data_IF_976842123592
#
_entry.id   IF_976842123592
#
_cell.length_a   1.000
_cell.length_b   1.000
_cell.length_c   1.000
_cell.angle_alpha   90.00
_cell.angle_beta   90.00
_cell.angle_gamma   90.00
#
_symmetry.space_group_name_H-M   'P 1'
#
loop_
_entity.id
_entity.type
_entity.pdbx_description
1 polymer ?
#
# COMPACT_ATOMS: atom_id res chain seq x y z
N UNK A 1 23.32 27.01 18.78
CA UNK A 1 21.94 27.58 18.34
C UNK A 1 22.27 27.92 16.68
N UNK A 2 23.10 27.88 15.88
CA UNK A 2 23.13 28.72 14.89
C UNK A 2 23.09 27.84 13.34
N UNK A 3 22.21 26.74 13.60
CA UNK A 3 22.08 25.91 12.60
C UNK A 3 20.77 26.16 11.43
N UNK A 4 20.19 26.91 12.28
CA UNK A 4 18.28 27.14 11.99
C UNK A 4 19.02 28.85 11.36
N UNK A 5 19.84 29.55 11.39
CA UNK A 5 19.42 30.83 10.57
C UNK A 5 19.95 31.24 9.13
N UNK A 6 18.74 31.95 8.42
CA UNK A 6 18.61 31.52 6.88
C UNK A 6 17.57 30.77 6.80
N UNK A 7 16.69 29.59 7.75
CA UNK A 7 15.21 29.35 7.56
C UNK A 7 14.31 29.45 8.30
N UNK A 8 14.12 31.14 8.61
CA UNK A 8 12.95 32.08 9.17
C UNK A 8 12.08 31.72 8.35
N UNK A 9 11.86 31.90 6.93
CA UNK A 9 11.06 31.84 5.90
C UNK A 9 10.50 30.26 4.91
N UNK A 10 10.95 28.99 6.09
CA UNK A 10 11.22 27.52 5.29
C UNK A 10 9.95 27.87 5.23
N UNK A 11 8.76 28.03 6.30
CA UNK A 11 7.24 27.32 6.11
C UNK A 11 6.45 28.00 4.62
N UNK A 12 7.30 29.29 4.79
CA UNK A 12 6.57 30.21 3.59
C UNK A 12 7.14 29.52 2.35
N UNK A 13 8.35 29.02 1.91
CA UNK A 13 8.89 28.16 1.17
C UNK A 13 8.44 26.92 0.80
N UNK A 14 8.62 25.80 2.05
CA UNK A 14 7.33 24.62 1.80
C UNK A 14 5.64 25.37 1.41
N UNK A 15 5.03 26.28 1.73
CA UNK A 15 3.80 26.05 1.17
C UNK A 15 3.70 26.92 -0.27
N UNK A 16 4.84 27.58 -0.40
CA UNK A 16 5.02 28.34 -1.87
C UNK A 16 5.25 26.50 -2.79
N UNK A 17 6.14 25.62 -2.21
CA UNK A 17 6.29 24.58 -3.27
C UNK A 17 5.29 23.25 -2.93
N UNK A 18 4.22 23.62 -2.12
CA UNK A 18 3.52 23.01 -1.92
C UNK A 18 3.32 21.72 -0.93
N UNK A 19 4.60 21.31 -0.34
CA UNK A 19 5.10 20.88 0.74
C UNK A 19 4.18 20.82 2.27
N UNK A 20 3.65 19.57 2.04
CA UNK A 20 2.84 19.57 3.90
C UNK A 20 3.51 18.62 4.60
N UNK A 21 3.29 18.48 5.73
CA UNK A 21 3.33 17.46 6.88
C UNK A 21 3.14 16.20 6.51
N UNK A 22 4.07 15.12 5.91
CA UNK A 22 3.60 14.02 6.06
C UNK A 22 3.79 13.37 4.93
N UNK A 23 4.15 14.63 3.37
CA UNK A 23 4.45 14.16 2.23
C UNK A 23 5.99 13.31 2.30
N UNK A 24 5.98 12.23 1.28
CA UNK A 24 6.88 11.74 0.96
C UNK A 24 7.82 12.20 0.36
N UNK A 25 9.53 12.69 0.98
CA UNK A 25 10.45 12.67 0.07
C UNK A 25 11.20 11.54 0.04
N UNK A 26 11.23 11.38 -1.67
CA UNK A 26 11.71 10.10 -2.31
C UNK A 26 13.53 10.35 -2.49
N UNK A 27 14.50 9.76 -2.05
CA UNK A 27 15.85 9.78 -2.23
C UNK A 27 16.45 8.43 -3.02
N UNK A 28 16.96 8.88 -3.76
CA UNK A 28 17.76 7.90 -4.56
C UNK A 28 18.66 7.23 -3.59
N UNK A 29 19.42 6.10 -4.05
CA UNK A 29 20.36 5.24 -3.14
C UNK A 29 21.73 6.44 -3.12
N UNK A 30 21.85 6.78 -3.60
CA UNK A 30 23.12 8.07 -3.82
C UNK A 30 23.04 9.39 -2.90
N UNK A 31 22.22 9.65 -2.54
CA UNK A 31 20.99 10.65 -1.63
C UNK A 31 20.94 11.52 -2.46
N UNK A 32 20.38 11.57 -3.61
CA UNK A 32 19.72 12.88 -4.49
C UNK A 32 18.32 12.94 -4.50
N UNK A 33 17.68 14.05 -4.62
CA UNK A 33 16.41 14.68 -5.08
C UNK A 33 16.29 14.48 -6.22
N UNK A 34 15.20 13.81 -6.86
CA UNK A 34 15.01 13.86 -8.53
C UNK A 34 13.95 15.21 -7.82
N UNK A 35 14.14 16.03 -8.60
CA UNK A 35 13.14 17.17 -8.44
C UNK A 35 11.60 16.68 -8.86
N UNK A 36 11.76 16.17 -10.10
CA UNK A 36 10.51 16.32 -10.63
C UNK A 36 9.72 15.31 -10.15
N UNK A 37 9.93 14.31 -9.66
CA UNK A 37 9.22 12.92 -8.78
C UNK A 37 9.20 13.61 -7.15
N UNK A 38 9.76 14.53 -7.09
CA UNK A 38 9.09 15.42 -5.91
C UNK A 38 7.92 16.19 -5.90
N UNK A 39 7.45 16.32 -6.94
CA UNK A 39 6.08 17.30 -7.54
C UNK A 39 5.11 16.42 -7.54
N UNK A 40 5.13 15.15 -8.02
CA UNK A 40 4.59 13.86 -7.62
C UNK A 40 3.78 14.18 -6.45
N UNK A 41 3.93 13.81 -5.20
CA UNK A 41 3.55 13.76 -4.07
C UNK A 41 2.76 15.11 -2.99
N UNK A 42 3.56 16.23 -3.71
CA UNK A 42 3.04 17.35 -3.43
C UNK A 42 2.12 18.49 -4.25
N UNK A 43 1.76 18.19 -5.08
CA UNK A 43 1.02 18.79 -6.41
C UNK A 43 0.45 17.83 -7.40
N UNK A 44 -0.21 16.49 -7.35
CA UNK A 44 -0.77 15.88 -7.63
C UNK A 44 -1.76 15.51 -6.67
N UNK A 45 -3.00 14.71 -7.25
CA UNK A 45 -4.13 13.85 -6.50
C UNK A 45 -3.48 13.08 -5.63
N UNK A 46 -2.23 12.67 -5.27
CA UNK A 46 -1.35 12.56 -3.97
C UNK A 46 -1.93 12.77 -2.89
N UNK A 47 -1.71 14.10 -2.64
CA UNK A 47 -1.58 14.48 -1.60
C UNK A 47 -3.16 14.76 -0.38
N UNK A 48 -4.39 14.09 -1.80
CA UNK A 48 -5.69 13.40 -1.04
C UNK A 48 -5.76 12.78 -0.64
N UNK A 49 -4.81 11.87 -1.01
CA UNK A 49 -5.11 10.37 -0.24
C UNK A 49 -4.66 10.44 1.46
N UNK A 50 -5.23 9.35 1.96
CA UNK A 50 -4.87 8.89 3.41
C UNK A 50 -3.34 8.95 3.87
N UNK A 51 -3.04 9.00 5.17
CA UNK A 51 -1.74 9.21 5.08
C UNK A 51 -1.16 7.57 5.57
N UNK A 52 -1.70 6.26 5.30
CA UNK A 52 -1.36 4.96 5.12
C UNK A 52 -1.28 5.22 3.79
N UNK A 53 -2.63 5.39 2.83
CA UNK A 53 -2.03 5.16 1.71
C UNK A 53 -0.93 5.55 0.84
N UNK A 54 -0.45 6.54 1.07
CA UNK A 54 0.68 7.90 1.00
C UNK A 54 1.55 6.75 1.13
N UNK A 55 2.02 6.06 2.76
CA UNK A 55 2.67 5.41 3.14
C UNK A 55 3.44 4.03 2.19
N UNK A 56 2.18 3.29 2.31
CA UNK A 56 1.97 2.05 1.58
C UNK A 56 2.10 2.36 -0.09
N UNK A 57 1.77 3.44 -0.78
CA UNK A 57 2.58 3.71 -2.24
C UNK A 57 3.73 4.06 -2.40
N UNK A 58 3.67 5.17 -1.46
CA UNK A 58 5.64 5.26 -1.49
C UNK A 58 6.58 4.11 -1.31
N UNK A 59 6.48 3.43 -0.48
CA UNK A 59 7.29 2.01 -0.20
C UNK A 59 6.73 1.37 -1.61
N UNK A 60 5.93 1.14 -1.99
CA UNK A 60 5.97 0.68 -3.28
C UNK A 60 6.75 0.98 -4.22
N UNK A 61 6.61 2.36 -4.41
CA UNK A 61 7.97 2.88 -6.03
C UNK A 61 9.20 2.92 -4.87
N UNK A 62 9.49 2.72 -3.76
CA UNK A 62 11.05 2.82 -3.26
C UNK A 62 11.36 1.54 -3.84
N UNK A 63 10.19 0.51 -3.91
CA UNK A 63 11.01 -1.15 -4.22
C UNK A 63 11.11 -0.81 -5.84
N UNK A 64 10.64 -0.49 -6.54
CA UNK A 64 10.34 -0.57 -7.95
C UNK A 64 11.99 0.49 -8.53
N UNK A 65 11.79 1.31 -7.76
CA UNK A 65 12.79 2.50 -8.34
C UNK A 65 14.18 1.91 -7.90
N UNK A 66 14.65 1.05 -6.51
CA UNK A 66 15.36 0.52 -6.60
C UNK A 66 15.71 -0.95 -7.58
N UNK A 67 14.52 -1.46 -7.61
CA UNK A 67 14.61 -2.58 -9.02
C UNK A 67 15.53 -1.89 -10.35
N UNK A 68 15.10 -1.25 -10.78
CA UNK A 68 15.06 -0.60 -12.20
C UNK A 68 16.56 0.27 -11.45
N UNK A 69 16.94 0.91 -10.44
CA UNK A 69 18.33 1.37 -9.98
C UNK A 69 19.10 0.42 -10.17
N UNK A 70 19.01 -1.16 -10.04
CA UNK A 70 20.03 -2.46 -10.32
C UNK A 70 20.06 -2.65 -11.80
N UNK A 71 19.05 -2.00 -12.11
CA UNK A 71 19.32 -2.18 -13.91
C UNK A 71 20.17 -1.01 -14.44
N UNK A 72 20.71 0.13 -13.70
CA UNK A 72 21.40 1.21 -14.14
C UNK A 72 20.03 2.49 -15.00
N UNK A 73 18.87 2.26 -14.62
CA UNK A 73 17.85 2.85 -14.88
C UNK A 73 17.24 4.03 -13.92
N UNK A 74 17.08 5.08 -14.68
CA UNK A 74 15.94 6.09 -13.67
C UNK A 74 14.43 5.66 -13.73
N UNK A 75 13.89 6.27 -12.86
CA UNK A 75 12.50 5.62 -13.26
C UNK A 75 11.97 6.74 -14.00
N UNK A 76 12.07 7.53 -14.81
CA UNK A 76 11.78 8.26 -15.94
C UNK A 76 11.65 7.53 -17.14
N UNK A 77 12.96 6.14 -17.64
CA UNK A 77 13.28 5.95 -18.56
C UNK A 77 12.82 4.57 -18.29
N UNK A 78 11.75 4.01 -17.13
CA UNK A 78 11.38 2.90 -17.20
C UNK A 78 10.57 2.84 -18.63
N UNK A 79 10.49 0.73 -19.21
CA UNK A 79 9.53 0.55 -20.07
C UNK A 79 8.48 -0.39 -19.87
N UNK A 80 7.98 -0.74 -20.46
CA UNK A 80 7.05 -1.81 -20.30
C UNK A 80 7.30 -3.69 -20.18
N UNK A 81 8.34 -3.42 -20.37
CA UNK A 81 9.11 -4.34 -20.26
C UNK A 81 10.01 -4.82 -18.89
N UNK A 82 10.17 -3.62 -18.45
CA UNK A 82 10.90 -3.32 -16.97
C UNK A 82 10.01 -3.72 -15.78
N UNK A 83 8.46 -3.25 -16.27
CA UNK A 83 7.47 -3.62 -15.71
C UNK A 83 6.93 -5.09 -15.52
N UNK A 84 7.34 -6.02 -16.65
CA UNK A 84 6.65 -7.22 -16.75
C UNK A 84 8.21 -7.99 -15.95
N UNK A 85 9.52 -7.52 -15.97
CA UNK A 85 10.45 -7.98 -15.16
C UNK A 85 9.96 -7.65 -13.99
N UNK A 86 9.83 -6.68 -13.66
CA UNK A 86 9.38 -6.53 -12.04
C UNK A 86 7.97 -6.99 -11.56
N UNK A 87 7.43 -7.34 -12.12
CA UNK A 87 6.13 -8.19 -11.87
C UNK A 87 6.48 -9.42 -11.71
N UNK A 88 7.14 -10.16 -12.86
CA UNK A 88 8.05 -12.03 -12.68
C UNK A 88 8.78 -11.57 -11.24
N UNK A 89 9.78 -10.48 -10.86
CA UNK A 89 10.66 -10.76 -10.22
C UNK A 89 10.29 -10.45 -8.55
N UNK A 90 8.68 -10.14 -8.57
CA UNK A 90 7.69 -9.87 -7.19
C UNK A 90 6.74 -10.79 -7.27
N UNK A 91 6.27 -11.48 -7.77
CA UNK A 91 5.65 -12.51 -7.66
C UNK A 91 5.48 -14.19 -8.07
N UNK A 92 7.15 -14.38 -8.93
CA UNK A 92 7.05 -15.55 -9.06
C UNK A 92 8.41 -15.98 -8.85
N UNK A 93 9.60 -14.99 -9.18
CA UNK A 93 10.93 -15.00 -9.28
C UNK A 93 11.41 -16.08 -8.35
N UNK A 94 12.08 -17.07 -8.17
CA UNK A 94 12.74 -17.90 -6.64
C UNK A 94 13.65 -16.77 -5.98
N UNK A 95 14.75 -15.88 -6.91
CA UNK A 95 15.67 -14.95 -6.59
C UNK A 95 14.62 -13.52 -5.28
N UNK A 96 13.30 -13.84 -5.68
CA UNK A 96 13.14 -13.01 -3.97
C UNK A 96 12.72 -13.99 -3.15
N UNK A 97 13.34 -14.07 -2.31
CA UNK A 97 12.52 -14.57 -0.71
C UNK A 97 11.13 -14.42 -0.27
N UNK A 98 11.09 -13.24 -0.87
CA UNK A 98 9.91 -12.67 0.29
C UNK A 98 8.71 -12.11 -1.32
N UNK A 99 8.16 -13.15 -1.85
CA UNK A 99 7.58 -13.13 -3.00
C UNK A 99 6.10 -12.63 -2.39
N UNK A 100 5.36 -11.69 -3.06
CA UNK A 100 4.14 -11.14 -3.00
C UNK A 100 2.97 -11.61 -3.81
N UNK A 101 1.97 -11.49 -2.71
CA UNK A 101 0.44 -12.49 -3.44
C UNK A 101 -0.20 -11.43 -4.08
N UNK A 102 -0.75 -11.69 -5.63
CA UNK A 102 -1.44 -10.56 -6.33
C UNK A 102 -1.91 -9.59 -5.91
N UNK A 103 -2.68 -9.70 -4.56
CA UNK A 103 -3.20 -8.34 -3.87
C UNK A 103 -2.55 -7.26 -3.86
N UNK A 104 -0.80 -7.62 -3.19
CA UNK A 104 -0.25 -6.50 -3.04
C UNK A 104 0.51 -5.95 -4.33
N UNK A 105 0.86 -7.28 -5.04
CA UNK A 105 1.22 -6.56 -6.33
C UNK A 105 0.32 -5.64 -7.01
N UNK A 106 -1.03 -5.82 -7.30
CA UNK A 106 -2.23 -5.09 -7.53
C UNK A 106 -2.14 -3.69 -7.14
N UNK A 107 -1.90 -3.36 -6.05
CA UNK A 107 -1.78 -2.26 -4.87
C UNK A 107 -0.58 -1.75 -5.11
N UNK A 108 0.58 -1.82 -5.29
CA UNK A 108 1.23 -1.36 -6.18
C UNK A 108 1.64 -0.90 -7.56
N UNK A 109 0.59 -1.66 -8.08
CA UNK A 109 0.90 -1.77 -9.75
C UNK A 109 -0.17 -0.48 -10.08
N UNK A 110 -1.58 0.10 -9.43
CA UNK A 110 -1.92 0.97 -8.95
C UNK A 110 -1.23 2.40 -8.56
N UNK A 111 -1.13 1.84 -7.79
CA UNK A 111 0.42 3.18 -7.74
C UNK A 111 1.34 3.34 -8.39
N UNK A 112 1.80 2.82 -9.39
CA UNK A 112 2.92 3.16 -10.38
C UNK A 112 2.13 3.57 -11.68
N UNK A 113 0.85 3.39 -11.73
CA UNK A 113 0.18 3.50 -13.14
C UNK A 113 -0.72 5.13 -12.59
N UNK A 114 -0.85 5.00 -11.50
CA UNK A 114 -1.11 7.16 -11.09
C UNK A 114 0.24 7.83 -10.99
N UNK A 115 1.12 7.29 -10.69
CA UNK A 115 2.58 8.22 -10.96
C UNK A 115 2.93 8.83 -12.21
N UNK A 116 2.78 7.51 -12.97
CA UNK A 116 3.19 7.57 -14.96
C UNK A 116 2.10 7.98 -15.20
N UNK A 117 1.04 7.88 -15.18
CA UNK A 117 -0.16 8.68 -16.00
C UNK A 117 0.17 10.03 -15.43
N UNK A 118 0.33 10.57 -14.32
CA UNK A 118 0.39 12.11 -13.70
C UNK A 118 1.91 12.16 -14.62
N UNK A 119 2.65 11.74 -15.04
CA UNK A 119 3.82 12.05 -15.11
C UNK A 119 4.04 12.25 -17.49
N UNK A 120 3.24 11.56 -17.75
CA UNK A 120 2.91 11.46 -19.22
C UNK A 120 1.69 13.11 -19.39
N UNK A 121 1.17 13.00 -18.55
CA UNK A 121 0.34 14.25 -18.79
C UNK A 121 1.27 15.37 -18.37
N UNK A 122 2.16 14.88 -17.48
CA UNK A 122 3.24 16.55 -17.26
C UNK A 122 3.94 16.65 -18.57
N UNK A 123 4.12 15.16 -19.31
CA UNK A 123 5.33 15.31 -20.61
C UNK A 123 6.67 15.22 -19.88
N UNK A 124 6.73 14.85 -18.63
CA UNK A 124 7.92 14.24 -17.53
C UNK A 124 8.56 12.61 -18.31
N UNK A 125 7.80 12.18 -19.32
CA UNK A 125 8.07 10.78 -19.46
C UNK A 125 7.07 10.60 -21.05
N UNK A 126 8.23 9.88 -21.80
CA UNK A 126 7.29 9.99 -23.30
C UNK A 126 6.16 9.06 -23.02
N UNK A 127 6.58 7.76 -22.33
CA UNK A 127 5.77 6.72 -22.43
C UNK A 127 5.08 6.10 -21.14
N UNK A 128 3.80 5.91 -20.52
CA UNK A 128 3.09 5.14 -19.43
C UNK A 128 4.11 3.50 -19.42
N UNK A 129 4.99 2.92 -19.11
CA UNK A 129 4.88 1.69 -18.47
C UNK A 129 4.24 0.54 -18.52
N UNK A 130 3.13 1.19 -17.79
CA UNK A 130 2.17 0.86 -17.23
C UNK A 130 0.75 0.95 -18.44
N UNK A 131 0.89 -0.38 -18.65
CA UNK A 131 0.22 -0.56 -20.50
C UNK A 131 -1.46 -0.85 -19.62
N UNK A 132 -2.35 -0.33 -20.21
CA UNK A 132 -3.71 -0.53 -20.21
C UNK A 132 -3.76 -1.23 -21.11
N UNK A 133 -5.01 -2.75 -20.33
CA UNK A 133 -5.84 -3.45 -21.69
C UNK A 133 -7.62 -3.11 -21.16
N UNK A 134 -8.66 -3.30 -22.17
CA UNK A 134 -9.77 -3.40 -21.87
C UNK A 134 -10.08 -4.94 -21.80
N UNK A 135 -10.90 -5.13 -20.60
CA UNK A 135 -11.66 -5.90 -20.25
C UNK A 135 -12.79 -5.93 -20.09
N UNK A 136 -13.43 -6.62 -20.40
CA UNK A 136 -14.89 -7.08 -20.39
C UNK A 136 -15.64 -6.95 -18.88
N UNK A 137 -16.22 -6.20 -18.01
CA UNK A 137 -16.62 -5.99 -16.88
C UNK A 137 -17.82 -7.03 -16.52
N UNK A 138 -18.20 -6.88 -15.44
CA UNK A 138 -19.37 -8.14 -15.12
C UNK A 138 -20.76 -7.69 -15.65
N UNK A 139 -20.85 -6.88 -15.95
CA UNK A 139 -21.82 -5.81 -16.71
C UNK A 139 -22.02 -5.84 -17.73
N UNK A 140 -20.67 -6.08 -18.60
CA UNK A 140 -20.68 -6.16 -20.10
C UNK A 140 -20.09 -4.78 -20.21
N UNK A 141 -19.75 -4.04 -19.51
CA UNK A 141 -18.91 -2.78 -19.86
C UNK A 141 -17.64 -3.35 -19.87
N UNK A 142 -16.40 -1.89 -21.14
CA UNK A 142 -15.24 -1.91 -21.14
C UNK A 142 -14.47 -1.41 -20.25
N UNK A 143 -14.30 -2.23 -19.21
CA UNK A 143 -13.03 -1.14 -18.27
C UNK A 143 -11.87 -1.37 -18.47
N UNK A 144 -10.77 -0.21 -18.60
CA UNK A 144 -9.45 -0.12 -18.54
C UNK A 144 -9.12 -0.93 -17.42
N UNK A 145 -7.96 -2.12 -17.61
CA UNK A 145 -7.11 -2.25 -16.33
C UNK A 145 -5.62 -2.20 -16.66
N UNK A 146 -4.74 -2.36 -15.83
CA UNK A 146 -3.34 -2.70 -16.32
C UNK A 146 -3.14 -4.05 -16.88
N UNK A 147 -2.46 -4.09 -18.16
CA UNK A 147 -2.27 -5.79 -18.33
C UNK A 147 -1.52 -6.45 -17.41
N UNK A 148 -0.15 -5.93 -16.54
CA UNK A 148 0.31 -6.92 -15.61
C UNK A 148 -0.80 -6.93 -14.33
N UNK A 149 -1.90 -6.83 -14.28
CA UNK A 149 -2.37 -7.20 -12.98
C UNK A 149 -3.05 -8.42 -12.84
N UNK A 150 -2.65 -9.28 -11.49
CA UNK A 150 -2.50 -10.18 -11.33
C UNK A 150 -4.15 -10.49 -11.26
N UNK A 151 -4.60 -11.70 -12.00
CA UNK A 151 -5.74 -12.31 -11.87
C UNK A 151 -6.08 -12.97 -10.53
N UNK A 152 -5.00 -13.76 -9.99
CA UNK A 152 -5.18 -14.92 -9.08
C UNK A 152 -5.64 -13.85 -7.47
N UNK A 153 -5.65 -12.13 -7.66
CA UNK A 153 -5.75 -11.51 -6.18
C UNK A 153 -7.01 -11.94 -5.68
N UNK A 154 -6.65 -12.24 -4.77
CA UNK A 154 -8.41 -12.65 -3.89
C UNK A 154 -8.30 -11.74 -2.71
N UNK A 155 -8.99 -11.04 -3.26
CA UNK A 155 -9.93 -9.43 -2.92
C UNK A 155 -9.64 -9.34 -1.01
N UNK A 156 -10.20 -11.14 -0.68
CA UNK A 156 -10.63 -10.86 0.90
C UNK A 156 -11.00 -12.83 0.62
N UNK A 157 -10.45 -13.70 1.43
CA UNK A 157 -10.96 -14.99 2.50
C UNK A 157 -11.66 -14.54 3.47
N UNK A 158 -12.72 -13.37 3.48
CA UNK A 158 -13.96 -13.55 4.01
C UNK A 158 -14.95 -15.29 4.63
N UNK A 159 -13.97 -15.59 5.77
CA UNK A 159 -14.85 -16.77 6.30
C UNK A 159 -15.96 -15.64 7.30
N UNK A 160 -16.84 -16.16 7.30
CA UNK A 160 -17.98 -15.82 8.20
C UNK A 160 -18.23 -16.61 9.13
N UNK A 161 -17.87 -15.90 10.57
CA UNK A 161 -18.19 -16.20 12.13
C UNK A 161 -19.26 -16.39 12.34
N UNK A 162 -20.16 -17.62 13.05
CA UNK A 162 -21.40 -17.74 13.07
C UNK A 162 -21.32 -17.18 14.22
N UNK A 163 -22.83 -16.35 15.12
CA UNK A 163 -22.97 -15.94 16.34
C UNK A 163 -22.15 -16.67 17.24
N UNK A 164 -22.48 -18.23 17.23
CA UNK A 164 -22.03 -19.38 18.39
C UNK A 164 -20.69 -19.38 18.52
N UNK A 165 -20.40 -19.33 17.01
CA UNK A 165 -18.68 -19.75 16.77
C UNK A 165 -17.88 -18.39 17.07
N UNK A 166 -18.43 -17.00 16.72
CA UNK A 166 -17.92 -15.53 17.40
C UNK A 166 -18.19 -15.78 19.45
N UNK A 167 -18.96 -16.03 19.84
CA UNK A 167 -19.25 -16.15 21.35
C UNK A 167 -18.00 -17.50 21.96
N UNK A 168 -17.66 -18.61 20.90
CA UNK A 168 -17.12 -19.41 21.51
C UNK A 168 -15.30 -18.94 21.37
N UNK A 169 -15.00 -18.27 20.55
CA UNK A 169 -13.75 -17.85 20.02
C UNK A 169 -13.46 -16.46 21.22
N UNK A 170 -14.35 -15.93 22.07
CA UNK A 170 -14.04 -14.69 22.75
C UNK A 170 -14.00 -15.24 24.15
N UNK A 171 -15.18 -16.09 24.23
CA UNK A 171 -14.60 -17.19 25.46
C UNK A 171 -13.27 -18.15 25.42
N UNK A 172 -13.37 -18.92 24.46
CA UNK A 172 -11.89 -19.71 24.76
C UNK A 172 -10.58 -18.52 24.20
N UNK A 173 -10.63 -17.82 23.04
CA UNK A 173 -9.37 -16.77 22.78
C UNK A 173 -9.20 -15.76 23.88
N UNK A 174 -10.17 -15.46 23.97
CA UNK A 174 -9.94 -14.16 24.81
C UNK A 174 -10.11 -13.89 26.41
N UNK A 175 -10.89 -14.45 26.67
CA UNK A 175 -11.36 -14.88 28.46
C UNK A 175 -10.32 -16.26 28.48
N UNK A 176 -9.67 -17.22 27.99
CA UNK A 176 -9.34 -18.05 28.30
C UNK A 176 -9.82 -19.52 28.75
N UNK A 177 -10.76 -19.52 28.72
CA UNK A 177 -11.82 -20.77 29.08
C UNK A 177 -11.75 -21.58 28.16
N UNK A 178 -11.74 -23.25 28.81
CA UNK A 178 -11.84 -24.07 28.06
C UNK A 178 -12.58 -24.55 27.21
N UNK A 179 -12.18 -25.66 26.25
CA UNK A 179 -13.66 -26.14 25.42
C UNK A 179 -14.80 -26.62 25.93
N UNK A 180 -15.01 -26.87 27.43
CA UNK A 180 -16.06 -27.25 28.54
C UNK A 180 -16.55 -25.43 29.38
N UNK A 181 -16.08 -24.71 28.65
CA UNK A 181 -16.16 -23.74 29.75
C UNK A 181 -16.07 -23.69 30.72
N UNK A 182 -15.08 -23.59 31.51
CA UNK A 182 -14.15 -23.30 32.95
C UNK A 182 -13.10 -22.43 32.43
N UNK A 183 -12.80 -21.80 32.88
CA UNK A 183 -11.61 -20.73 33.20
C UNK A 183 -10.42 -21.55 33.67
N UNK A 184 -9.58 -21.35 32.40
CA UNK A 184 -8.29 -22.04 32.30
C UNK A 184 -7.37 -21.71 33.68
N UNK A 185 -6.68 -22.10 34.17
CA UNK A 185 -5.67 -22.12 35.14
C UNK A 185 -4.31 -21.10 34.86
N UNK A 186 -3.56 -22.19 33.60
CA UNK A 186 -3.04 -21.94 32.98
C UNK A 186 -3.08 -20.44 31.91
N UNK A 187 -4.49 -19.98 31.94
CA UNK A 187 -4.09 -19.11 30.93
C UNK A 187 -4.35 -17.68 31.74
N UNK A 188 -3.04 -16.79 31.05
CA UNK A 188 -2.67 -15.42 31.45
C UNK A 188 -3.12 -14.22 30.64
N UNK A 189 -3.91 -13.91 30.61
CA UNK A 189 -4.65 -12.73 30.18
C UNK A 189 -4.75 -11.71 30.63
N UNK A 190 -3.97 -10.74 30.83
CA UNK A 190 -3.96 -9.81 31.74
C UNK A 190 -5.09 -8.50 31.36
N UNK A 191 -5.47 -8.45 29.87
CA UNK A 191 -6.39 -7.57 29.32
C UNK A 191 -7.91 -8.71 28.52
N UNK A 192 -7.81 -9.76 29.58
CA UNK A 192 -9.01 -10.44 29.33
C UNK A 192 -10.10 -9.14 29.36
N UNK A 193 -10.87 -9.06 29.75
CA UNK A 193 -12.04 -7.84 29.87
C UNK A 193 -12.16 -7.36 28.69
N UNK A 194 -11.37 -6.27 28.83
CA UNK A 194 -11.00 -5.22 27.82
C UNK A 194 -11.06 -5.74 26.27
N UNK A 195 -10.47 -6.61 26.03
CA UNK A 195 -10.47 -7.31 25.06
C UNK A 195 -11.80 -7.86 24.28
N UNK A 196 -12.05 -8.87 25.30
CA UNK A 196 -13.92 -9.52 25.16
C UNK A 196 -14.22 -8.37 24.76
N UNK A 197 -14.78 -6.80 25.57
CA UNK A 197 -15.52 -6.26 25.91
C UNK A 197 -15.93 -5.47 24.16
N UNK A 198 -13.68 -5.18 24.36
CA UNK A 198 -13.68 -4.46 22.83
C UNK A 198 -14.51 -5.49 21.40
N UNK A 199 -14.32 -6.74 21.44
CA UNK A 199 -14.55 -7.65 20.34
C UNK A 199 -15.96 -7.49 20.43
N UNK A 200 -16.83 -7.58 21.50
CA UNK A 200 -18.53 -7.82 21.92
C UNK A 200 -19.23 -6.16 21.14
N UNK A 201 -18.25 -5.28 21.50
CA UNK A 201 -18.76 -4.37 20.64
C UNK A 201 -18.44 -3.60 19.61
N UNK A 202 -17.64 -4.38 18.83
CA UNK A 202 -17.41 -4.63 17.72
C UNK A 202 -18.05 -5.63 16.31
N UNK A 203 -19.10 -6.27 17.28
CA UNK A 203 -20.03 -7.57 16.98
C UNK A 203 -21.35 -6.68 16.81
N UNK A 204 -22.50 -6.54 15.66
CA UNK A 204 -23.57 -6.54 15.05
C UNK A 204 -24.48 -6.81 16.43
N UNK A 205 -25.72 -5.77 16.98
CA UNK A 205 -26.52 -5.98 17.52
C UNK A 205 -27.85 -6.80 16.90
N UNK A 206 -27.89 -8.38 17.31
CA UNK A 206 -28.98 -8.94 16.45
C UNK A 206 -28.25 -10.47 16.21
N UNK A 207 -27.26 -11.01 16.45
CA UNK A 207 -26.28 -12.36 16.61
C UNK A 207 -26.76 -12.83 18.10
N UNK A 208 -27.66 -13.08 18.51
CA UNK A 208 -28.21 -13.58 19.73
C UNK A 208 -28.95 -15.05 19.63
#
# INVERSE_FOLDING_TARGET
MAVLAGWEDLAVREDRVGIHPGDPILLSPDYRIDEVLSRYPCRSSFVRLAQETKRNYTDDYCLFFDFLWGRGKRWSEASADDLWDFEDWRTRSPRNPRRVGGARWNRGLAALARLYEWAVQREYVLANPVLMRTVTGPTGEAVLVPAARAKNARTSEVRWLTPRAFRRWVDVGLRGHSADGLPDAGWAGRLADRNAAFANCCSPPGCV
#
